data_IF_878306424948
#
_entry.id   IF_878306424948
#
_cell.length_a   1.000
_cell.length_b   1.000
_cell.length_c   1.000
_cell.angle_alpha   90.00
_cell.angle_beta   90.00
_cell.angle_gamma   90.00
#
_symmetry.space_group_name_H-M   'P 1'
#
loop_
_entity.id
_entity.type
_entity.pdbx_description
1 polymer ?
#
# COMPACT_ATOMS: atom_id res chain seq x y z
N UNK A 1 -9.76 5.11 15.29
CA UNK A 1 -8.65 6.27 16.03
C UNK A 1 -7.72 5.76 14.43
N UNK A 2 -7.12 7.17 14.36
CA UNK A 2 -6.60 7.68 13.12
C UNK A 2 -4.56 7.28 13.19
N UNK A 3 -3.92 6.51 13.06
CA UNK A 3 -2.61 6.44 13.22
C UNK A 3 -2.03 7.44 12.21
N UNK A 4 -1.20 8.55 12.74
CA UNK A 4 -0.66 9.62 11.85
C UNK A 4 0.56 9.37 11.37
N UNK A 5 0.90 8.26 11.97
CA UNK A 5 2.30 7.80 11.58
C UNK A 5 2.58 6.85 10.47
N UNK A 6 1.05 5.83 10.67
CA UNK A 6 0.89 4.67 9.44
C UNK A 6 0.72 5.90 7.91
N UNK A 7 -0.32 6.77 8.27
CA UNK A 7 -0.37 7.78 7.54
C UNK A 7 0.15 8.34 6.79
N UNK A 8 1.36 9.13 7.29
CA UNK A 8 2.35 9.69 6.74
C UNK A 8 3.43 8.73 6.32
N UNK A 9 3.62 7.58 6.79
CA UNK A 9 3.98 6.88 5.73
C UNK A 9 3.77 6.35 4.83
N UNK A 10 2.53 5.81 5.13
CA UNK A 10 1.49 5.07 3.26
C UNK A 10 1.99 6.40 2.34
N UNK A 11 1.94 7.76 2.56
CA UNK A 11 2.14 9.02 1.51
C UNK A 11 3.75 9.22 0.95
N UNK A 12 4.37 8.98 1.83
CA UNK A 12 5.76 8.29 1.60
C UNK A 12 5.58 7.74 0.60
N UNK A 13 5.89 6.35 0.85
CA UNK A 13 5.59 4.89 0.19
C UNK A 13 4.84 5.20 -0.97
N UNK A 14 3.56 6.05 -1.01
CA UNK A 14 2.81 6.28 -2.28
C UNK A 14 3.64 6.97 -3.50
N UNK A 15 4.32 7.67 -2.89
CA UNK A 15 5.34 8.67 -3.88
C UNK A 15 6.43 8.40 -4.05
N UNK A 16 6.78 6.92 -3.63
CA UNK A 16 7.73 6.34 -3.80
C UNK A 16 7.61 5.63 -4.91
N UNK A 17 6.39 4.40 -5.03
CA UNK A 17 5.80 3.93 -5.95
C UNK A 17 5.93 4.88 -7.20
N UNK A 18 5.29 5.93 -7.27
CA UNK A 18 5.11 6.19 -7.96
C UNK A 18 6.32 7.23 -9.01
N UNK A 19 7.59 7.30 -8.24
CA UNK A 19 8.61 7.37 -8.46
C UNK A 19 9.36 6.56 -9.53
N UNK A 20 9.31 4.97 -9.09
CA UNK A 20 10.02 3.99 -9.00
C UNK A 20 9.43 3.34 -10.40
N UNK A 21 7.75 3.63 -10.08
CA UNK A 21 7.71 2.33 -11.40
C UNK A 21 6.76 3.55 -12.58
N UNK A 22 6.92 4.79 -12.72
CA UNK A 22 5.96 6.01 -13.37
C UNK A 22 4.11 5.73 -13.40
N UNK A 23 3.75 4.92 -12.43
CA UNK A 23 2.18 5.01 -12.19
C UNK A 23 2.00 5.28 -10.55
N UNK A 24 0.29 5.84 -10.54
CA UNK A 24 -0.35 6.08 -9.44
C UNK A 24 -0.77 4.71 -9.21
N UNK A 25 -0.66 4.40 -7.27
CA UNK A 25 -1.35 3.64 -6.69
C UNK A 25 -2.77 4.15 -6.97
N UNK A 26 -3.92 3.46 -7.47
CA UNK A 26 -5.20 3.69 -7.69
C UNK A 26 -6.05 3.16 -6.07
N UNK A 27 -5.98 3.75 -5.64
CA UNK A 27 -6.68 3.96 -4.40
C UNK A 27 -8.19 4.22 -3.76
N UNK A 28 -8.90 4.17 -5.30
CA UNK A 28 -10.46 4.50 -5.44
C UNK A 28 -10.86 3.52 -4.64
N UNK A 29 -10.74 1.79 -5.34
CA UNK A 29 -11.89 1.08 -5.44
C UNK A 29 -11.33 0.18 -4.82
N UNK A 30 -9.97 -0.47 -4.79
CA UNK A 30 -9.42 -1.68 -4.63
C UNK A 30 -9.29 -1.89 -3.16
N UNK A 31 -9.43 -1.04 -2.14
CA UNK A 31 -8.61 -1.76 -0.75
C UNK A 31 -9.23 -2.52 0.34
N UNK A 32 -9.30 -3.85 0.49
CA UNK A 32 -9.96 -4.71 0.72
C UNK A 32 -10.75 -4.54 2.25
N UNK A 33 -11.58 -5.04 2.80
CA UNK A 33 -12.57 -4.08 3.37
C UNK A 33 -11.99 -4.40 4.56
N UNK A 34 -12.24 -3.98 5.70
CA UNK A 34 -11.58 -4.32 7.47
C UNK A 34 -9.85 -4.33 7.13
N UNK A 35 -9.24 -3.70 6.28
CA UNK A 35 -7.72 -3.61 6.21
C UNK A 35 -7.13 -2.32 7.30
N UNK A 36 -6.18 -2.84 8.48
CA UNK A 36 -5.88 -1.87 9.08
C UNK A 36 -5.14 -0.69 8.38
N UNK A 37 -4.86 -0.01 9.34
CA UNK A 37 -3.68 1.67 8.43
C UNK A 37 -2.38 1.29 8.51
N UNK A 38 -2.22 -0.06 9.40
CA UNK A 38 -0.52 -0.90 9.47
C UNK A 38 -0.59 -1.86 8.49
N UNK A 39 -1.52 -2.74 8.06
CA UNK A 39 -1.68 -3.81 6.84
C UNK A 39 -1.13 -2.97 5.67
N UNK A 40 -2.00 -1.79 5.87
CA UNK A 40 -2.02 -0.92 4.08
C UNK A 40 -0.65 -0.33 4.11
N UNK A 41 0.20 0.01 5.18
CA UNK A 41 1.95 0.67 5.02
C UNK A 41 2.69 -1.02 4.56
N UNK A 42 2.52 -1.83 5.34
CA UNK A 42 2.79 -3.16 4.79
C UNK A 42 2.61 -3.77 3.12
N UNK A 43 1.86 -3.46 2.92
CA UNK A 43 1.56 -4.07 1.58
C UNK A 43 2.21 -2.90 0.30
N UNK A 44 2.22 -1.43 1.15
CA UNK A 44 2.56 -0.30 0.29
C UNK A 44 3.92 -1.17 0.37
N UNK A 45 5.18 -0.98 1.59
CA UNK A 45 6.73 -1.60 1.62
C UNK A 45 7.13 -2.55 0.52
N UNK A 46 5.71 -3.38 0.44
CA UNK A 46 5.91 -5.07 -0.55
C UNK A 46 5.75 -4.19 -2.01
N UNK A 47 4.64 -3.53 -2.38
CA UNK A 47 4.42 -3.32 -3.47
C UNK A 47 5.42 -1.76 -4.45
N UNK A 48 6.16 -1.10 -3.40
CA UNK A 48 7.12 -0.29 -4.12
C UNK A 48 8.36 -0.78 -4.07
N UNK A 49 8.70 -1.57 -3.54
CA UNK A 49 10.27 -2.77 -4.28
C UNK A 49 9.25 -3.53 -5.39
N UNK A 50 8.51 -3.93 -5.59
CA UNK A 50 8.09 -5.29 -6.77
C UNK A 50 7.04 -4.94 -7.84
N UNK A 51 6.73 -3.36 -7.44
CA UNK A 51 6.10 -2.63 -8.86
C UNK A 51 4.17 -3.25 -8.90
N UNK A 52 4.09 -4.03 -8.03
CA UNK A 52 3.03 -4.95 -7.87
C UNK A 52 1.52 -3.83 -7.87
N UNK A 53 0.00 -4.54 -7.92
CA UNK A 53 -1.05 -3.77 -7.49
C UNK A 53 -0.83 -4.45 -5.58
N UNK A 54 -1.69 -3.28 -5.20
CA UNK A 54 -2.55 -3.28 -4.43
C UNK A 54 -2.79 -4.70 -3.64
N UNK A 55 -3.39 -5.11 -4.68
CA UNK A 55 -3.90 -6.66 -4.06
C UNK A 55 -3.27 -7.79 -3.89
N UNK A 56 -2.59 -8.15 -5.24
CA UNK A 56 -1.75 -8.94 -5.41
C UNK A 56 -0.53 -8.50 -3.78
N UNK A 57 -0.24 -7.46 -4.06
CA UNK A 57 1.02 -7.14 -2.18
C UNK A 57 -0.33 -8.10 -1.24
N UNK A 58 -1.28 -7.37 -1.20
CA UNK A 58 -2.68 -7.73 0.22
C UNK A 58 -2.25 -9.37 -0.11
N UNK A 59 -3.03 -9.91 -0.82
CA UNK A 59 -2.48 -11.65 -0.86
C UNK A 59 -1.35 -12.34 -0.44
N UNK A 60 -0.45 -11.71 -0.99
CA UNK A 60 1.12 -12.35 -0.42
C UNK A 60 1.15 -11.86 0.70
N UNK A 61 0.74 -10.77 1.28
CA UNK A 61 1.59 -10.30 3.05
C UNK A 61 0.83 -11.34 3.69
N UNK A 62 -0.88 -11.28 3.40
CA UNK A 62 -1.62 -11.34 4.43
C UNK A 62 -2.75 -12.82 4.05
N UNK A 63 -2.81 -13.51 3.21
CA UNK A 63 -3.43 -14.70 2.20
C UNK A 63 -2.70 -16.10 2.09
N UNK A 64 -1.40 -15.64 1.49
CA UNK A 64 -0.44 -16.91 1.47
C UNK A 64 0.28 -17.10 2.64
#
# INVERSE_FOLDING_TARGET
>A
MVNQEAVKRAQELMRQYERNWGKRIESSHILPSGMTQEQFVTVLEHIVETGESVLVGYEKCFLD
#
